data_IF_523757020430
#
_entry.id   IF_523757020430
#
_cell.length_a   1.000
_cell.length_b   1.000
_cell.length_c   1.000
_cell.angle_alpha   90.00
_cell.angle_beta   90.00
_cell.angle_gamma   90.00
#
_symmetry.space_group_name_H-M   'P 1'
#
loop_
_entity.id
_entity.type
_entity.pdbx_description
1 polymer ?
#
# COMPACT_ATOMS: atom_id res chain seq x y z
N UNK A 1 -1.14 34.05 -12.56
CA UNK A 1 -1.65 32.91 -12.65
C UNK A 1 -1.87 32.29 -11.11
N UNK A 2 -3.15 32.00 -10.28
CA UNK A 2 -3.10 31.85 -8.93
C UNK A 2 -2.23 30.43 -8.31
N UNK A 3 -1.84 29.53 -9.54
CA UNK A 3 -1.69 28.17 -9.45
C UNK A 3 -0.08 28.12 -8.69
N UNK A 4 0.49 29.37 -8.58
CA UNK A 4 2.08 29.70 -7.88
C UNK A 4 2.30 30.10 -6.98
N UNK A 5 0.85 31.18 -6.76
CA UNK A 5 0.83 31.50 -5.06
C UNK A 5 1.14 30.50 -4.24
N UNK A 6 1.84 30.56 -3.17
CA UNK A 6 2.31 29.59 -1.23
C UNK A 6 0.84 29.62 -1.16
N UNK A 7 0.72 28.66 -0.51
CA UNK A 7 -0.60 28.20 -0.17
C UNK A 7 -0.76 28.66 1.34
N UNK A 8 -1.73 29.06 1.89
CA UNK A 8 -2.44 29.22 3.13
C UNK A 8 -1.67 29.23 4.02
N UNK A 9 -1.35 30.39 5.54
CA UNK A 9 -0.37 29.44 6.35
C UNK A 9 -1.57 28.98 7.11
N UNK A 10 -1.04 28.02 8.45
CA UNK A 10 -1.36 27.10 9.29
C UNK A 10 -2.21 28.03 9.74
N UNK A 11 -3.57 27.42 10.46
CA UNK A 11 -4.58 28.32 11.03
C UNK A 11 -3.59 27.55 12.42
N UNK A 12 -3.73 28.57 14.01
CA UNK A 12 -3.44 28.32 15.15
C UNK A 12 -4.12 27.04 15.70
N UNK A 13 -3.77 26.19 16.25
CA UNK A 13 -4.69 25.21 16.92
C UNK A 13 -3.85 24.64 17.73
N UNK A 14 -4.19 24.67 19.17
CA UNK A 14 -3.08 23.67 20.15
C UNK A 14 -3.65 22.01 19.61
N UNK A 15 -2.40 20.92 20.21
CA UNK A 15 -2.27 19.87 19.75
C UNK A 15 -3.45 19.34 20.49
N UNK A 16 -4.43 18.57 20.18
CA UNK A 16 -5.43 17.69 21.15
C UNK A 16 -5.17 16.69 22.11
N UNK A 17 -6.07 16.66 22.84
CA UNK A 17 -5.64 15.64 23.74
C UNK A 17 -6.15 14.01 23.47
N UNK A 18 -5.17 13.06 23.91
CA UNK A 18 -5.13 11.97 23.27
C UNK A 18 -6.53 11.26 24.17
N UNK A 19 -7.30 11.30 24.44
CA UNK A 19 -8.26 10.70 25.41
C UNK A 19 -8.87 9.18 25.10
N UNK A 20 -8.43 8.45 24.11
CA UNK A 20 -8.81 6.90 24.29
C UNK A 20 -7.37 6.12 23.81
N UNK A 21 -7.73 5.00 24.31
CA UNK A 21 -6.33 4.04 24.58
C UNK A 21 -5.44 3.50 23.19
N UNK A 22 -4.91 3.15 22.69
CA UNK A 22 -4.39 2.45 21.58
C UNK A 22 -5.06 1.61 20.77
N UNK A 23 -5.70 0.56 21.29
CA UNK A 23 -6.69 -0.40 20.67
C UNK A 23 -8.27 0.13 20.33
N UNK A 24 -8.60 1.40 20.97
CA UNK A 24 -9.93 1.72 20.89
C UNK A 24 -9.61 2.88 19.09
N UNK A 25 -8.41 3.22 19.24
CA UNK A 25 -8.07 4.19 17.82
C UNK A 25 -7.60 3.53 16.77
N UNK A 26 -6.72 1.99 17.22
CA UNK A 26 -6.24 0.99 16.30
C UNK A 26 -6.96 1.09 15.11
N UNK A 27 -6.93 1.03 13.71
CA UNK A 27 -7.07 1.01 12.49
C UNK A 27 -6.01 1.83 11.57
N UNK A 28 -5.89 2.62 11.65
CA UNK A 28 -5.30 3.50 10.37
C UNK A 28 -4.02 2.48 9.79
N UNK A 29 -3.18 1.78 10.45
CA UNK A 29 -1.98 0.74 10.38
C UNK A 29 -2.51 -0.19 10.01
N UNK A 30 -3.92 -1.35 10.13
CA UNK A 30 -4.00 -2.26 10.29
C UNK A 30 -4.83 -2.13 8.63
N UNK A 31 -5.42 -0.97 8.08
CA UNK A 31 -5.72 -1.00 7.04
C UNK A 31 -4.72 -0.78 5.58
N UNK A 32 -3.37 -0.28 6.40
CA UNK A 32 -2.21 0.23 5.91
C UNK A 32 -1.11 -1.22 5.31
N UNK A 33 -1.71 -2.08 6.65
CA UNK A 33 -1.35 -3.77 6.19
C UNK A 33 -2.26 -4.36 5.28
N UNK A 34 -3.99 -4.10 5.39
CA UNK A 34 -4.55 -4.76 4.32
C UNK A 34 -3.81 -4.48 3.28
N UNK A 35 -3.62 -3.33 2.77
CA UNK A 35 -2.98 -3.02 1.69
C UNK A 35 -1.97 -3.43 0.91
N UNK A 36 -1.29 -3.77 2.02
CA UNK A 36 0.20 -4.28 1.81
C UNK A 36 0.48 -6.00 1.93
N UNK A 37 -0.07 -6.67 2.83
CA UNK A 37 -1.43 -8.05 2.60
C UNK A 37 -2.10 -7.87 1.04
N UNK A 38 -1.01 -8.32 0.27
CA UNK A 38 -1.84 -7.69 -1.20
C UNK A 38 -0.82 -8.39 -2.18
N UNK A 39 -1.24 -7.66 -3.13
CA UNK A 39 0.21 -8.79 -4.15
C UNK A 39 1.27 -8.72 -4.36
N UNK A 40 2.07 -7.73 -3.23
CA UNK A 40 3.09 -7.90 -2.87
C UNK A 40 3.60 -9.48 -1.97
N UNK A 41 2.87 -9.44 -0.96
CA UNK A 41 3.14 -10.76 -0.42
C UNK A 41 2.33 -11.99 -0.26
N UNK A 42 1.62 -11.64 -1.40
CA UNK A 42 0.78 -13.50 -1.99
C UNK A 42 0.95 -13.17 -3.54
N UNK A 43 1.79 -12.52 -4.29
CA UNK A 43 2.09 -12.92 -5.45
C UNK A 43 3.80 -12.67 -5.62
N UNK A 44 4.52 -11.37 -5.94
CA UNK A 44 5.46 -10.59 -6.00
C UNK A 44 6.58 -11.62 -5.27
N UNK A 45 6.99 -12.12 -3.93
CA UNK A 45 7.64 -12.30 -3.29
C UNK A 45 7.94 -13.68 -3.42
N UNK A 46 6.55 -14.47 -2.91
CA UNK A 46 6.46 -16.13 -3.45
C UNK A 46 6.69 -16.65 -4.78
N UNK A 47 6.75 -15.94 -5.80
CA UNK A 47 6.82 -15.92 -6.90
C UNK A 47 8.53 -16.01 -7.38
N UNK A 48 9.00 -14.71 -6.69
CA UNK A 48 10.43 -14.54 -7.04
C UNK A 48 11.22 -15.47 -6.17
N UNK A 49 10.88 -16.00 -5.05
CA UNK A 49 11.42 -16.98 -4.29
C UNK A 49 11.29 -18.43 -4.53
N UNK A 50 10.38 -18.41 -5.40
CA UNK A 50 9.78 -19.67 -6.55
C UNK A 50 10.69 -19.99 -7.67
N UNK A 51 11.04 -18.54 -7.81
CA UNK A 51 12.15 -19.02 -9.00
C UNK A 51 13.34 -18.56 -9.11
N UNK A 52 14.20 -17.57 -7.74
CA UNK A 52 15.60 -17.62 -7.27
C UNK A 52 15.99 -18.30 -6.13
N UNK A 53 14.87 -18.96 -5.34
CA UNK A 53 15.21 -19.23 -3.95
C UNK A 53 15.35 -18.63 -3.19
N UNK A 54 15.78 -18.77 -1.60
CA UNK A 54 15.70 -17.83 -0.34
C UNK A 54 16.64 -16.73 -0.53
N UNK A 55 18.00 -16.80 -1.18
CA UNK A 55 19.10 -15.78 -1.24
C UNK A 55 18.52 -14.48 -1.37
N UNK A 56 17.31 -14.15 -1.82
CA UNK A 56 17.33 -12.44 -1.90
C UNK A 56 16.25 -12.20 -0.73
N UNK A 57 15.89 -12.73 0.03
CA UNK A 57 14.94 -12.61 0.60
C UNK A 57 15.14 -11.45 2.17
N UNK A 58 16.11 -11.25 1.76
CA UNK A 58 16.59 -9.71 2.33
C UNK A 58 16.50 -8.28 1.62
N UNK A 59 16.01 -8.50 0.34
CA UNK A 59 15.66 -7.16 -0.39
C UNK A 59 13.78 -6.81 0.34
N UNK A 60 13.27 -8.21 0.95
CA UNK A 60 11.83 -8.32 1.39
C UNK A 60 11.82 -7.66 2.32
N UNK A 61 13.08 -7.91 3.54
CA UNK A 61 13.07 -7.67 4.89
C UNK A 61 13.70 -5.75 5.39
N UNK A 62 14.30 -5.65 4.09
CA UNK A 62 14.83 -4.18 4.21
C UNK A 62 13.96 -3.01 3.28
N UNK A 63 12.95 -3.79 2.45
CA UNK A 63 11.96 -2.99 1.72
C UNK A 63 10.79 -2.41 2.77
N UNK A 64 10.20 -3.69 3.67
CA UNK A 64 9.11 -3.68 4.40
C UNK A 64 9.72 -2.41 5.47
N UNK A 65 11.39 -2.62 6.16
CA UNK A 65 11.67 -2.25 7.27
C UNK A 65 11.77 -0.49 7.14
N UNK A 66 12.77 -0.32 5.74
CA UNK A 66 12.47 1.12 4.95
C UNK A 66 11.30 1.90 5.03
N UNK A 67 10.53 1.35 4.65
CA UNK A 67 8.94 1.71 4.57
C UNK A 67 8.39 2.08 5.94
N UNK A 68 8.51 1.21 6.82
CA UNK A 68 8.17 1.72 7.83
C UNK A 68 8.46 3.05 8.14
N UNK A 69 9.66 3.15 8.36
CA UNK A 69 9.95 4.72 8.73
C UNK A 69 9.72 5.89 7.78
N UNK A 70 9.58 5.19 6.34
CA UNK A 70 8.79 6.56 5.44
C UNK A 70 7.36 6.45 6.06
N UNK A 71 6.36 5.87 6.68
CA UNK A 71 5.23 5.70 7.19
C UNK A 71 4.80 6.22 8.37
N UNK A 72 6.23 6.19 9.47
CA UNK A 72 5.79 7.05 9.97
C UNK A 72 6.51 8.30 10.47
N UNK A 73 6.73 8.98 8.86
CA UNK A 73 7.56 10.35 8.56
C UNK A 73 6.03 10.85 7.91
N UNK A 74 5.34 10.21 7.26
CA UNK A 74 3.71 10.22 6.58
C UNK A 74 3.11 10.34 8.07
N UNK A 75 2.91 9.67 8.93
CA UNK A 75 2.45 10.07 9.90
C UNK A 75 2.85 11.32 11.16
N UNK A 76 4.14 11.25 10.87
CA UNK A 76 4.43 12.69 12.00
C UNK A 76 3.79 14.10 11.14
N UNK A 77 3.98 14.09 9.75
CA UNK A 77 3.40 15.12 9.48
C UNK A 77 1.92 15.53 9.78
N UNK A 78 1.28 14.35 9.44
CA UNK A 78 -0.67 14.54 9.21
C UNK A 78 -0.90 14.63 11.07
N UNK A 79 -0.12 13.68 11.75
CA UNK A 79 -0.36 13.80 13.22
C UNK A 79 -0.06 15.94 13.76
N UNK A 80 1.04 16.12 13.49
CA UNK A 80 1.35 17.25 13.48
C UNK A 80 0.98 18.60 12.86
N UNK A 81 0.07 18.62 12.22
CA UNK A 81 -0.68 19.16 11.28
C UNK A 81 -2.00 19.23 10.65
N UNK A 82 -2.51 17.67 10.88
CA UNK A 82 -3.81 17.56 10.01
C UNK A 82 -3.63 17.57 8.38
N UNK A 83 -2.99 17.98 8.21
CA UNK A 83 -2.85 17.92 6.40
C UNK A 83 -2.45 16.54 6.01
N UNK A 84 -2.88 16.50 5.00
CA UNK A 84 -2.22 15.56 3.86
C UNK A 84 -0.75 15.64 3.73
N UNK A 85 0.03 14.30 3.60
CA UNK A 85 1.28 14.89 2.86
C UNK A 85 1.29 15.50 1.59
N UNK A 86 0.32 15.12 1.19
CA UNK A 86 -0.27 16.25 -0.88
C UNK A 86 0.14 17.47 -0.23
N UNK A 87 -0.41 17.69 0.52
CA UNK A 87 -0.56 19.54 1.03
C UNK A 87 0.88 19.93 1.72
N UNK A 88 1.39 19.17 2.51
CA UNK A 88 2.96 19.07 2.51
C UNK A 88 3.88 19.49 1.68
N UNK A 89 3.83 18.65 0.63
CA UNK A 89 4.65 18.84 -0.59
C UNK A 89 3.86 20.01 -1.21
N UNK A 90 3.01 20.55 -1.62
CA UNK A 90 2.52 21.90 -1.99
C UNK A 90 2.77 22.97 -1.04
N UNK A 91 3.16 22.97 -0.55
CA UNK A 91 3.94 24.25 0.87
C UNK A 91 4.95 24.47 0.80
N UNK A 92 5.79 23.50 0.02
CA UNK A 92 7.27 23.48 -0.82
C UNK A 92 7.02 24.13 -1.72
N UNK A 93 6.30 23.38 -2.99
CA UNK A 93 6.02 24.36 -4.15
C UNK A 93 4.71 23.82 -4.85
N UNK A 94 4.04 24.30 -5.31
CA UNK A 94 2.38 23.49 -5.60
C UNK A 94 2.74 22.94 -7.22
N UNK A 95 3.89 23.35 -7.65
CA UNK A 95 4.23 22.36 -9.00
C UNK A 95 4.22 21.28 -8.70
N UNK A 96 4.23 21.13 -7.57
CA UNK A 96 4.33 19.27 -7.24
C UNK A 96 3.00 18.52 -7.50
N UNK A 97 1.55 19.22 -7.00
CA UNK A 97 0.66 18.97 -7.18
C UNK A 97 0.32 17.98 -8.36
N UNK A 98 0.75 18.95 -9.79
CA UNK A 98 0.45 18.04 -11.20
C UNK A 98 1.31 16.76 -11.50
N UNK A 99 2.81 16.82 -10.83
CA UNK A 99 3.78 15.93 -10.62
C UNK A 99 3.18 14.60 -9.82
N UNK A 100 2.38 14.67 -8.58
CA UNK A 100 2.38 13.84 -7.71
C UNK A 100 0.73 13.41 -8.66
N UNK A 101 -0.24 13.84 -9.02
CA UNK A 101 -1.40 13.38 -10.14
C UNK A 101 -0.81 12.46 -10.68
N UNK A 102 0.33 13.05 -11.76
CA UNK A 102 0.68 12.52 -12.55
C UNK A 102 1.24 10.67 -12.27
N UNK A 103 2.43 11.06 -11.30
CA UNK A 103 3.05 9.89 -10.45
C UNK A 103 1.88 9.03 -9.78
N UNK A 104 0.83 9.37 -9.59
CA UNK A 104 -0.36 8.66 -8.72
C UNK A 104 -0.83 7.78 -9.93
N UNK A 105 -1.46 8.94 -10.79
CA UNK A 105 -1.97 8.30 -11.95
C UNK A 105 -1.56 7.10 -12.75
N UNK A 106 0.10 7.42 -13.23
CA UNK A 106 0.74 6.57 -14.17
C UNK A 106 1.36 5.19 -13.35
N UNK A 107 1.07 5.09 -11.94
CA UNK A 107 1.82 4.06 -10.64
C UNK A 107 0.40 3.62 -10.88
N UNK A 108 -0.62 3.95 -10.81
CA UNK A 108 -1.92 2.65 -10.65
C UNK A 108 -2.80 2.32 -11.98
N UNK A 109 -3.04 3.40 -13.02
CA UNK A 109 -3.53 3.22 -13.93
C UNK A 109 -3.94 2.11 -14.50
N UNK A 110 -3.15 1.04 -14.62
CA UNK A 110 -2.83 -0.11 -15.03
C UNK A 110 -3.56 -1.36 -14.37
N UNK A 111 -4.80 -1.69 -14.33
CA UNK A 111 -5.46 -2.46 -12.82
C UNK A 111 -4.88 -3.68 -12.98
N UNK A 112 -3.64 -4.18 -12.72
CA UNK A 112 -2.86 -5.29 -12.36
C UNK A 112 -3.58 -5.98 -11.29
N UNK A 113 -4.25 -5.60 -10.17
CA UNK A 113 -4.72 -6.38 -9.35
C UNK A 113 -6.06 -6.02 -9.42
N UNK A 114 -6.91 -5.33 -10.26
CA UNK A 114 -8.29 -5.92 -10.63
C UNK A 114 -8.32 -6.88 -11.89
N UNK A 115 -7.72 -7.03 -12.34
CA UNK A 115 -6.88 -8.43 -13.03
C UNK A 115 -7.29 -10.22 -12.33
N UNK A 116 -6.06 -9.35 -11.36
CA UNK A 116 -5.66 -10.58 -10.89
C UNK A 116 -6.79 -10.94 -9.80
N UNK A 117 -7.54 -10.27 -8.90
CA UNK A 117 -8.74 -10.18 -8.40
C UNK A 117 -9.58 -11.16 -8.84
N UNK A 118 -9.82 -10.27 -10.67
CA UNK A 118 -11.00 -11.14 -11.36
C UNK A 118 -10.81 -12.51 -11.52
N UNK A 119 -9.30 -12.78 -12.07
CA UNK A 119 -9.13 -14.10 -12.58
C UNK A 119 -8.68 -14.91 -11.13
N UNK A 120 -8.42 -14.43 -10.14
CA UNK A 120 -8.39 -15.49 -8.67
C UNK A 120 -10.41 -15.59 -8.35
N UNK A 121 -11.44 -14.89 -8.92
CA UNK A 121 -12.59 -15.34 -8.42
C UNK A 121 -13.15 -16.45 -9.75
N UNK A 122 -12.17 -16.22 -10.85
CA UNK A 122 -12.35 -17.15 -11.95
C UNK A 122 -11.77 -18.25 -11.69
N UNK A 123 -10.36 -18.46 -11.16
CA UNK A 123 -10.17 -19.74 -10.43
C UNK A 123 -10.93 -20.13 -9.65
N UNK A 124 -11.35 -19.83 -8.65
CA UNK A 124 -12.09 -20.09 -7.58
C UNK A 124 -13.45 -20.99 -7.40
N UNK A 125 -14.29 -20.31 -8.58
CA UNK A 125 -15.71 -20.61 -9.10
C UNK A 125 -15.61 -21.66 -10.63
N UNK A 126 -14.68 -21.92 -11.50
CA UNK A 126 -14.67 -21.68 -12.41
C UNK A 126 -13.77 -22.78 -13.21
N UNK A 127 -12.60 -22.41 -12.02
CA UNK A 127 -11.23 -22.82 -12.50
C UNK A 127 -10.09 -21.70 -13.45
N UNK A 128 -9.13 -21.85 -13.33
CA UNK A 128 -7.72 -20.97 -14.33
C UNK A 128 -8.85 -21.42 -15.96
N UNK A 129 -8.90 -22.34 -16.29
CA UNK A 129 -9.19 -22.79 -17.89
C UNK A 129 -10.49 -22.42 -17.93
N UNK A 130 -11.58 -21.98 -16.88
CA UNK A 130 -13.27 -21.74 -16.91
C UNK A 130 -13.22 -20.91 -17.97
N UNK A 131 -14.70 -20.77 -18.18
CA UNK A 131 -15.30 -19.54 -18.65
C UNK A 131 -15.24 -18.53 -18.85
N UNK A 132 -15.05 -17.47 -19.13
CA UNK A 132 -15.00 -15.89 -19.19
C UNK A 132 -13.93 -15.76 -19.37
N UNK A 133 -14.10 -14.56 -20.15
CA UNK A 133 -12.67 -13.28 -20.60
C UNK A 133 -12.37 -13.18 -18.94
N UNK A 134 -10.68 -12.64 -18.86
CA UNK A 134 -10.13 -11.60 -17.97
C UNK A 134 -10.80 -10.39 -17.56
N UNK A 135 -11.21 -9.83 -18.79
CA UNK A 135 -12.12 -8.39 -18.37
C UNK A 135 -13.53 -8.86 -17.85
N UNK A 136 -14.50 -10.10 -18.29
CA UNK A 136 -15.56 -10.09 -17.74
C UNK A 136 -15.32 -10.37 -16.22
N UNK A 137 -14.31 -11.08 -15.76
CA UNK A 137 -14.60 -11.22 -14.35
C UNK A 137 -14.02 -10.45 -13.48
N UNK A 138 -13.20 -9.22 -14.27
CA UNK A 138 -12.60 -8.23 -13.70
C UNK A 138 -13.48 -7.10 -13.67
N UNK A 139 -14.79 -7.10 -14.54
CA UNK A 139 -15.82 -6.09 -14.01
C UNK A 139 -16.45 -6.59 -13.06
N UNK A 140 -16.94 -7.61 -12.87
CA UNK A 140 -17.66 -8.40 -11.65
C UNK A 140 -16.95 -8.31 -10.03
N UNK A 141 -15.52 -7.92 -9.97
CA UNK A 141 -14.94 -7.64 -8.77
C UNK A 141 -14.70 -6.07 -9.07
N UNK A 142 -14.30 -5.11 -10.34
CA UNK A 142 -14.98 -3.90 -10.08
C UNK A 142 -16.28 -3.05 -9.73
N UNK A 143 -17.15 -4.51 -10.45
CA UNK A 143 -18.75 -4.40 -9.67
C UNK A 143 -19.26 -4.10 -8.28
N UNK A 144 -18.35 -5.10 -7.64
CA UNK A 144 -18.35 -5.50 -6.35
C UNK A 144 -17.93 -4.21 -5.35
N UNK A 145 -16.38 -3.94 -5.76
CA UNK A 145 -15.98 -1.96 -5.39
C UNK A 145 -17.25 -1.62 -4.95
N UNK A 146 -17.57 -1.60 -6.05
CA UNK A 146 -18.09 -0.53 -6.86
C UNK A 146 -19.72 -0.29 -5.68
N UNK A 147 -20.26 -1.54 -5.15
CA UNK A 147 -21.80 -1.81 -4.57
C UNK A 147 -20.63 -1.47 -3.15
N UNK A 148 -19.51 -1.49 -2.45
CA UNK A 148 -19.40 -1.31 -1.18
C UNK A 148 -18.53 0.28 -0.97
N UNK A 149 -17.96 0.60 -2.08
CA UNK A 149 -18.15 2.02 -1.89
C UNK A 149 -19.18 2.80 -2.08
N UNK A 150 -20.14 2.64 -2.90
CA UNK A 150 -21.32 3.22 -3.06
C UNK A 150 -22.47 3.18 -2.60
N UNK A 151 -22.62 1.59 -2.18
CA UNK A 151 -23.74 0.63 -1.69
C UNK A 151 -23.79 0.92 0.24
N UNK A 152 -24.76 0.42 0.39
CA UNK A 152 -25.22 0.65 1.99
C UNK A 152 -24.30 0.03 2.91
N UNK A 153 -24.03 1.40 4.06
CA UNK A 153 -22.63 1.19 5.12
C UNK A 153 -22.50 -0.51 5.74
N UNK A 154 -24.06 -1.35 5.71
CA UNK A 154 -23.99 -2.39 6.35
C UNK A 154 -23.04 -3.73 5.46
N UNK A 155 -22.75 -3.38 4.33
CA UNK A 155 -22.20 -4.08 3.65
C UNK A 155 -20.78 -4.21 3.89
N UNK A 156 -20.36 -2.90 3.66
CA UNK A 156 -18.78 -2.55 4.01
C UNK A 156 -18.69 -3.10 5.64
N UNK A 157 -18.67 -3.21 6.69
CA UNK A 157 -18.90 -4.01 8.24
C UNK A 157 -18.99 -5.52 7.67
N UNK A 158 -19.88 -5.76 7.11
CA UNK A 158 -20.25 -7.70 6.51
C UNK A 158 -18.77 -8.00 5.98
N UNK A 159 -18.46 -7.32 4.60
CA UNK A 159 -17.33 -7.87 4.12
C UNK A 159 -16.15 -7.17 4.69
N UNK A 160 -15.51 -6.51 5.67
CA UNK A 160 -14.46 -6.18 6.24
C UNK A 160 -14.23 -7.29 7.22
N UNK A 161 -15.58 -8.02 8.52
CA UNK A 161 -15.33 -8.96 9.11
C UNK A 161 -15.23 -10.54 8.71
N UNK A 162 -15.77 -10.51 7.27
CA UNK A 162 -14.93 -11.63 6.47
C UNK A 162 -13.98 -11.96 6.09
N UNK A 163 -13.37 -10.28 5.47
CA UNK A 163 -11.98 -10.44 4.92
C UNK A 163 -11.27 -10.59 6.67
N UNK A 164 -11.17 -10.20 7.21
CA UNK A 164 -10.40 -10.21 9.06
C UNK A 164 -10.61 -11.67 8.99
N UNK A 165 -11.25 -12.17 8.99
CA UNK A 165 -11.52 -13.50 9.60
C UNK A 165 -10.89 -14.82 8.34
N UNK A 166 -11.28 -14.41 7.18
CA UNK A 166 -10.24 -14.95 6.10
C UNK A 166 -8.78 -15.13 6.25
N UNK A 167 -7.98 -13.66 6.42
CA UNK A 167 -6.78 -13.41 6.90
C UNK A 167 -6.41 -14.28 8.33
N UNK A 168 -6.83 -14.66 8.90
CA UNK A 168 -6.85 -15.50 10.38
C UNK A 168 -6.71 -16.80 10.09
N UNK A 169 -7.51 -16.93 9.19
CA UNK A 169 -7.59 -18.71 8.46
C UNK A 169 -6.44 -18.75 7.50
N UNK A 170 -6.00 -18.51 6.93
CA UNK A 170 -4.98 -18.51 6.28
C UNK A 170 -3.19 -17.84 6.93
N UNK A 171 -3.54 -17.30 7.63
CA UNK A 171 -2.04 -16.74 8.48
C UNK A 171 -1.53 -18.32 9.34
N UNK A 172 -2.90 -18.65 10.15
CA UNK A 172 -2.75 -20.06 10.76
C UNK A 172 -2.47 -21.19 9.69
N UNK A 173 -3.05 -21.20 8.80
CA UNK A 173 -3.37 -22.07 7.88
C UNK A 173 -1.14 -22.41 7.09
N UNK A 174 -0.54 -21.11 6.92
CA UNK A 174 0.58 -21.01 6.67
C UNK A 174 1.54 -21.21 7.85
N UNK A 175 1.30 -21.01 8.62
CA UNK A 175 1.95 -21.20 10.08
C UNK A 175 1.94 -23.13 10.28
N UNK A 176 0.54 -23.59 9.99
CA UNK A 176 0.39 -25.06 10.01
C UNK A 176 1.16 -25.24 8.75
N UNK A 177 1.46 -25.24 7.91
CA UNK A 177 2.44 -25.40 6.68
C UNK A 177 3.64 -25.64 6.92
N UNK A 178 4.27 -24.50 7.55
CA UNK A 178 5.53 -24.14 8.29
C UNK A 178 5.83 -24.98 9.16
N UNK A 179 4.77 -25.86 10.12
CA UNK A 179 5.23 -26.96 10.99
C UNK A 179 5.39 -28.09 10.17
N UNK A 180 4.34 -28.56 9.59
CA UNK A 180 4.11 -29.78 8.38
C UNK A 180 4.61 -29.93 7.41
N UNK A 181 5.67 -29.05 6.76
CA UNK A 181 6.17 -29.40 5.66
C UNK A 181 7.41 -28.52 5.87
N UNK A 182 7.65 -27.57 6.83
CA UNK A 182 9.29 -27.55 7.10
C UNK A 182 10.59 -28.05 7.62
N UNK A 183 11.50 -27.95 6.47
CA UNK A 183 12.64 -28.75 6.63
C UNK A 183 13.82 -27.52 7.51
N UNK A 184 14.56 -28.48 8.53
CA UNK A 184 15.66 -27.37 9.09
C UNK A 184 16.20 -26.73 7.88
N UNK A 185 16.43 -27.47 6.65
CA UNK A 185 17.39 -26.42 5.62
C UNK A 185 16.21 -25.47 5.06
N UNK A 186 15.21 -25.68 4.93
CA UNK A 186 14.27 -24.39 4.88
C UNK A 186 14.58 -23.32 5.18
N UNK A 187 14.70 -23.42 6.52
CA UNK A 187 14.56 -22.75 7.36
C UNK A 187 15.78 -21.66 7.59
N UNK A 188 17.16 -23.04 7.50
CA UNK A 188 17.88 -22.32 7.31
C UNK A 188 18.52 -21.47 6.29
N UNK A 189 17.86 -21.88 5.31
CA UNK A 189 17.86 -20.98 3.83
C UNK A 189 17.49 -19.65 3.80
N UNK A 190 16.16 -19.94 4.84
CA UNK A 190 15.24 -18.63 4.88
C UNK A 190 16.40 -17.81 5.95
N UNK A 191 16.86 -18.13 6.83
CA UNK A 191 17.41 -17.45 7.56
C UNK A 191 19.20 -16.84 7.35
N UNK A 192 19.24 -17.53 6.57
CA UNK A 192 20.26 -17.11 5.59
C UNK A 192 20.30 -16.13 4.28
N UNK A 193 19.52 -15.98 3.76
CA UNK A 193 18.53 -15.02 2.87
C UNK A 193 18.31 -14.32 2.89
N UNK A 194 17.79 -13.81 4.36
CA UNK A 194 17.16 -12.77 4.93
C UNK A 194 18.33 -12.06 5.71
N UNK A 195 19.34 -12.65 5.88
CA UNK A 195 20.50 -11.33 6.26
C UNK A 195 22.01 -11.23 4.70
N UNK A 196 21.67 -12.01 3.88
CA UNK A 196 22.74 -11.91 2.52
C UNK A 196 22.55 -10.71 1.75
N UNK A 197 22.25 -9.60 2.66
CA UNK A 197 22.51 -7.96 2.06
C UNK A 197 23.23 -8.09 0.69
N UNK A 198 22.58 -7.06 0.09
CA UNK A 198 23.46 -7.20 -1.06
C UNK A 198 23.70 -7.95 -2.29
N UNK A 199 23.13 -9.00 -1.86
CA UNK A 199 22.90 -10.20 -2.78
C UNK A 199 21.84 -9.86 -4.03
N UNK A 200 22.17 -9.87 -5.27
CA UNK A 200 21.50 -10.30 -6.42
C UNK A 200 21.52 -11.29 -7.00
N UNK A 201 20.57 -11.81 -7.49
CA UNK A 201 20.82 -13.63 -8.47
C UNK A 201 21.14 -12.93 -9.82
N UNK A 202 22.33 -13.78 -10.17
CA UNK A 202 22.93 -13.47 -11.47
C UNK A 202 21.70 -12.90 -12.17
N UNK A 203 20.90 -13.98 -12.60
CA UNK A 203 19.72 -13.70 -13.53
C UNK A 203 18.54 -13.29 -13.47
N UNK A 204 18.21 -12.26 -12.22
CA UNK A 204 17.55 -11.39 -11.54
C UNK A 204 17.85 -9.81 -12.44
N UNK A 205 17.53 -9.09 -13.06
CA UNK A 205 17.58 -8.05 -13.50
C UNK A 205 17.53 -6.85 -12.43
N UNK A 206 18.01 -5.96 -12.51
CA UNK A 206 17.96 -4.16 -11.44
C UNK A 206 16.90 -3.96 -11.24
N UNK A 207 15.88 -3.95 -12.51
CA UNK A 207 14.66 -3.73 -12.18
C UNK A 207 13.58 -4.52 -11.69
N UNK A 208 13.76 -5.64 -12.09
CA UNK A 208 12.92 -6.61 -11.04
C UNK A 208 13.43 -6.50 -9.52
N UNK A 209 14.37 -6.47 -9.41
CA UNK A 209 15.14 -6.21 -7.92
C UNK A 209 14.37 -5.24 -7.06
N UNK A 210 14.21 -4.11 -8.10
CA UNK A 210 13.61 -2.89 -7.35
C UNK A 210 12.05 -2.54 -7.33
N UNK A 211 11.51 -3.12 -7.89
CA UNK A 211 10.12 -4.02 -8.01
C UNK A 211 9.53 -4.89 -6.91
N UNK A 212 10.50 -5.40 -6.73
CA UNK A 212 10.34 -6.61 -5.14
C UNK A 212 10.98 -5.55 -4.08
N UNK A 213 11.59 -4.76 -3.82
CA UNK A 213 11.72 -3.70 -2.59
C UNK A 213 10.70 -2.81 -2.84
N UNK A 214 10.22 -2.36 -3.31
CA UNK A 214 9.09 -1.48 -3.98
C UNK A 214 7.56 -2.07 -3.32
N UNK A 215 7.79 -3.65 -3.53
CA UNK A 215 6.14 -4.24 -3.05
C UNK A 215 6.40 -4.71 -2.26
N UNK A 216 7.42 -4.79 -1.23
CA UNK A 216 7.69 -5.64 0.44
C UNK A 216 6.87 -5.52 0.81
N UNK A 217 6.18 -3.97 1.11
CA UNK A 217 5.20 -3.54 1.75
C UNK A 217 4.07 -2.91 1.08
N UNK A 218 3.46 -1.90 1.16
CA UNK A 218 2.11 -1.24 0.05
C UNK A 218 2.97 -0.52 -0.93
N UNK A 219 3.87 -0.03 -0.71
CA UNK A 219 5.23 0.69 -2.17
C UNK A 219 4.17 2.01 -2.62
N UNK A 220 5.66 2.28 -3.55
CA UNK A 220 4.98 3.64 -4.65
C UNK A 220 3.84 4.89 -3.59
N UNK A 221 3.12 5.41 -4.20
CA UNK A 221 2.26 6.33 -3.38
C UNK A 221 1.20 6.00 -2.26
N UNK A 222 1.06 4.61 -2.50
CA UNK A 222 0.06 3.77 -1.49
C UNK A 222 0.63 3.91 -0.15
N UNK A 223 2.04 4.10 0.28
CA UNK A 223 2.31 4.48 1.61
C UNK A 223 2.07 5.79 1.89
N UNK A 224 1.76 6.76 1.04
CA UNK A 224 0.67 7.98 1.57
C UNK A 224 0.01 8.13 1.52
N UNK A 225 -1.34 6.72 1.68
CA UNK A 225 -2.46 6.67 1.84
C UNK A 225 -3.00 6.30 3.22
N UNK A 226 -1.80 6.48 4.09
CA UNK A 226 -1.75 6.18 5.44
C UNK A 226 -2.66 7.93 5.97
N UNK A 227 -2.36 8.54 5.31
CA UNK A 227 -2.15 10.10 5.74
C UNK A 227 -3.79 10.25 6.32
N UNK A 228 -4.55 9.83 5.48
CA UNK A 228 -5.98 10.12 4.94
C UNK A 228 -6.87 9.13 6.11
N UNK A 229 -6.33 7.77 6.41
CA UNK A 229 -6.76 7.04 7.45
C UNK A 229 -6.65 7.49 8.94
N UNK A 230 -5.46 8.14 9.38
CA UNK A 230 -5.01 9.63 10.35
C UNK A 230 -5.89 10.02 10.48
N UNK A 231 -6.44 11.11 9.31
CA UNK A 231 -7.08 12.11 9.14
C UNK A 231 -8.61 11.52 9.99
N UNK A 232 -9.17 10.61 8.89
CA UNK A 232 -10.80 10.34 9.13
C UNK A 232 -10.52 9.50 10.77
N UNK A 233 -9.54 8.99 11.31
CA UNK A 233 -10.12 8.56 12.77
C UNK A 233 -9.54 10.01 13.55
N UNK A 234 -9.37 10.97 13.17
CA UNK A 234 -9.08 12.52 14.21
C UNK A 234 -7.81 12.16 15.12
N UNK A 235 -6.58 11.40 14.29
CA UNK A 235 -5.62 11.45 15.15
C UNK A 235 -4.81 12.98 15.46
N UNK A 236 -4.62 13.38 16.47
CA UNK A 236 -3.46 14.21 16.72
C UNK A 236 -4.29 15.23 16.09
N UNK A 237 -3.73 16.66 15.03
CA UNK A 237 -4.26 17.22 14.57
C UNK A 237 -5.56 17.25 13.44
N UNK A 238 -5.59 15.68 13.37
CA UNK A 238 -6.91 15.42 12.35
C UNK A 238 -8.47 16.01 13.66
N UNK A 239 -7.83 15.85 14.55
CA UNK A 239 -9.51 16.42 15.81
C UNK A 239 -9.87 17.68 15.58
N UNK A 240 -9.42 18.75 15.00
CA UNK A 240 -9.63 20.10 13.92
C UNK A 240 -10.20 19.94 12.95
N UNK A 241 -10.18 19.07 12.30
CA UNK A 241 -10.70 18.67 10.93
C UNK A 241 -11.72 17.90 10.88
N UNK A 242 -13.00 18.28 9.75
CA UNK A 242 -14.00 16.83 9.80
C UNK A 242 -13.68 15.67 8.84
N UNK A 243 -14.03 14.41 9.22
CA UNK A 243 -13.66 13.28 8.29
C UNK A 243 -14.49 13.23 7.01
N UNK A 244 -13.73 12.99 6.00
CA UNK A 244 -14.29 12.49 4.84
C UNK A 244 -15.12 11.41 4.29
N UNK A 245 -16.70 12.12 4.61
CA UNK A 245 -17.52 11.35 4.59
C UNK A 245 -17.85 11.37 2.24
N UNK A 246 -18.29 10.11 2.25
CA UNK A 246 -18.86 10.08 0.95
C UNK A 246 -19.94 10.40 0.83
N UNK A 247 -20.40 11.28 -0.44
CA UNK A 247 -21.49 12.75 -0.75
C UNK A 247 -22.95 11.44 -0.74
N UNK A 248 -22.93 10.42 -1.00
CA UNK A 248 -23.93 9.24 -1.14
C UNK A 248 -24.20 8.73 0.13
N UNK A 249 -23.62 8.75 1.10
CA UNK A 249 -23.78 8.24 2.63
C UNK A 249 -24.31 9.07 3.64
N UNK A 250 -24.18 10.41 3.44
CA UNK A 250 -24.19 11.84 4.08
C UNK A 250 -23.83 13.24 3.67
N UNK A 251 -23.96 14.07 5.02
CA UNK A 251 -24.26 15.40 3.93
C UNK A 251 -22.51 15.97 4.34
N UNK A 252 -21.99 16.62 3.23
CA UNK A 252 -20.81 16.94 2.91
C UNK A 252 -19.94 18.14 3.59
N UNK A 253 -19.88 18.50 4.74
CA UNK A 253 -18.65 19.11 5.61
C UNK A 253 -17.76 19.53 4.92
N UNK A 254 -17.92 20.85 4.35
CA UNK A 254 -16.69 21.90 3.86
C UNK A 254 -14.86 21.46 4.11
N UNK A 255 -14.33 20.57 3.85
CA UNK A 255 -13.29 20.60 4.25
C UNK A 255 -11.90 21.44 4.12
N UNK A 256 -11.66 21.83 5.51
CA UNK A 256 -10.27 23.05 5.05
C UNK A 256 -9.50 22.60 3.90
N UNK A 257 -8.88 23.72 3.30
CA UNK A 257 -7.68 22.97 2.25
C UNK A 257 -6.44 23.37 3.12
N UNK A 258 -6.25 24.02 4.31
CA UNK A 258 -4.80 23.87 4.77
C UNK A 258 -5.31 23.30 6.50
N UNK A 259 -4.07 22.97 6.92
CA UNK A 259 -4.40 22.44 8.61
C UNK A 259 -4.05 23.71 9.49
N UNK A 260 -3.33 23.12 10.81
CA UNK A 260 -3.04 23.79 11.84
C UNK A 260 -1.32 23.88 12.14
N UNK A 261 -1.18 24.61 13.13
CA UNK A 261 0.18 24.40 13.90
C UNK A 261 0.18 24.91 15.36
N UNK A 262 0.38 24.13 15.96
CA UNK A 262 0.87 24.33 17.55
C UNK A 262 1.64 24.81 17.60
N UNK A 263 1.59 26.00 19.12
CA UNK A 263 2.75 26.64 19.75
C UNK A 263 3.75 25.41 20.63
N UNK A 264 4.73 25.75 20.16
CA UNK A 264 5.94 24.89 21.02
C UNK A 264 6.23 24.82 22.65
N UNK A 265 5.02 24.94 23.13
CA UNK A 265 4.60 24.80 24.74
C UNK A 265 5.15 23.93 24.88
N UNK A 266 5.39 23.21 26.25
CA UNK A 266 5.62 22.19 26.94
C UNK A 266 4.33 21.08 27.10
N UNK A 267 3.15 22.30 26.77
CA UNK A 267 2.16 21.28 27.18
C UNK A 267 1.51 20.43 25.55
N UNK A 268 1.66 21.34 24.11
CA UNK A 268 1.58 20.58 23.13
C UNK A 268 2.63 19.78 22.80
N UNK A 269 4.04 20.02 23.49
CA UNK A 269 4.72 18.56 23.45
C UNK A 269 5.16 17.35 23.87
N UNK A 270 4.47 17.71 25.10
CA UNK A 270 3.59 16.16 25.97
C UNK A 270 2.79 15.49 25.08
N UNK A 271 1.53 16.21 24.54
CA UNK A 271 0.60 16.04 23.59
C UNK A 271 1.22 15.39 22.52
N UNK A 272 1.68 15.87 22.06
CA UNK A 272 2.18 15.27 20.28
C UNK A 272 3.04 14.07 21.05
N UNK A 273 3.96 14.13 21.64
CA UNK A 273 5.07 12.59 22.05
C UNK A 273 3.81 11.91 22.23
N UNK A 274 2.59 11.84 22.86
CA UNK A 274 1.36 11.03 23.36
C UNK A 274 1.11 10.22 21.97
N UNK A 275 0.80 11.32 20.94
CA UNK A 275 0.24 10.75 19.49
C UNK A 275 1.73 10.26 18.88
N UNK A 276 2.88 10.52 18.94
CA UNK A 276 3.48 10.27 18.49
C UNK A 276 4.03 8.24 19.09
N UNK A 277 3.56 7.97 20.18
CA UNK A 277 3.96 6.89 20.66
C UNK A 277 2.68 5.65 20.16
N UNK A 278 1.52 6.35 20.01
CA UNK A 278 0.82 6.01 19.59
C UNK A 278 0.77 5.32 17.24
N UNK A 279 1.59 6.63 16.97
CA UNK A 279 1.98 6.12 15.83
C UNK A 279 3.13 5.02 15.20
N UNK A 280 3.91 5.28 16.86
CA UNK A 280 4.97 4.38 16.37
C UNK A 280 4.66 2.95 16.44
N UNK A 281 3.79 2.70 17.54
CA UNK A 281 2.60 1.62 18.00
C UNK A 281 2.45 0.45 16.95
N UNK A 282 1.15 1.61 16.36
CA UNK A 282 0.61 1.50 14.86
C UNK A 282 1.52 0.72 14.62
N UNK A 283 2.83 1.58 14.05
CA UNK A 283 3.41 1.20 12.40
C UNK A 283 4.37 0.08 12.48
N UNK A 284 4.88 -0.25 13.87
CA UNK A 284 5.72 -1.20 14.27
C UNK A 284 4.99 -2.15 14.70
N UNK A 285 3.53 -2.39 15.19
CA UNK A 285 2.83 -3.50 15.57
C UNK A 285 2.31 -4.01 14.07
N UNK A 286 1.50 -3.24 13.78
CA UNK A 286 0.60 -3.41 12.15
C UNK A 286 1.53 -3.32 11.21
N UNK A 287 2.06 -2.35 10.67
CA UNK A 287 2.28 -2.02 9.27
C UNK A 287 3.96 -2.74 9.55
N UNK A 288 4.84 -2.55 10.30
CA UNK A 288 6.25 -3.84 10.24
C UNK A 288 5.87 -5.16 10.78
N UNK A 289 5.68 -5.48 11.66
CA UNK A 289 5.54 -6.81 12.08
C UNK A 289 4.66 -7.75 11.56
N UNK A 290 3.72 -7.53 11.80
CA UNK A 290 2.70 -8.48 11.58
C UNK A 290 2.50 -8.90 9.66
N UNK A 291 3.26 -7.68 8.48
CA UNK A 291 3.79 -7.70 7.20
C UNK A 291 4.83 -8.33 7.03
N UNK A 292 5.72 -7.73 8.00
CA UNK A 292 7.11 -9.16 7.79
C UNK A 292 6.00 -10.56 8.24
N UNK A 293 5.87 -10.86 9.65
CA UNK A 293 5.61 -12.18 9.70
C UNK A 293 4.75 -12.84 8.85
N UNK A 294 3.56 -12.11 8.02
CA UNK A 294 2.97 -12.42 6.99
C UNK A 294 3.35 -13.07 5.69
N UNK A 295 4.55 -11.63 5.10
CA UNK A 295 5.01 -11.97 4.01
C UNK A 295 6.23 -13.28 4.22
N UNK A 296 6.96 -13.66 5.58
CA UNK A 296 7.57 -14.32 5.71
C UNK A 296 7.05 -15.61 5.80
N UNK A 297 6.19 -15.83 5.78
CA UNK A 297 5.09 -17.09 5.76
C UNK A 297 4.92 -17.88 4.23
N UNK A 298 4.60 -16.28 3.85
CA UNK A 298 4.02 -16.56 2.46
C UNK A 298 5.28 -16.88 1.58
N UNK A 299 6.43 -16.47 2.12
CA UNK A 299 7.84 -16.80 0.94
C UNK A 299 8.30 -18.11 1.44
N UNK A 300 7.71 -18.39 2.84
CA UNK A 300 8.14 -19.92 3.69
C UNK A 300 7.31 -21.06 2.63
N UNK A 301 6.49 -20.62 2.29
CA UNK A 301 5.26 -21.45 2.23
C UNK A 301 5.72 -21.70 0.46
N UNK A 302 6.00 -20.48 -0.53
CA UNK A 302 6.45 -21.13 -1.65
C UNK A 302 8.19 -22.24 -1.65
N UNK A 303 8.95 -21.56 -0.79
CA UNK A 303 10.16 -21.94 -0.52
C UNK A 303 9.99 -23.48 0.10
N UNK A 304 9.14 -23.81 0.36
CA UNK A 304 8.74 -25.26 0.70
C UNK A 304 7.95 -26.07 0.50
N UNK A 305 7.35 -25.59 -0.85
CA UNK A 305 6.22 -26.21 -1.32
C UNK A 305 6.39 -25.95 -2.80
N UNK A 306 6.57 -24.85 -3.73
CA UNK A 306 6.65 -24.38 -4.60
C UNK A 306 8.35 -24.38 -5.44
N UNK A 307 8.61 -23.92 -4.72
CA UNK A 307 10.49 -23.68 -5.51
C UNK A 307 11.15 -25.27 -6.03
N UNK A 308 10.57 -26.50 -4.99
CA UNK A 308 10.93 -27.68 -5.07
C UNK A 308 10.65 -28.48 -6.41
N UNK A 309 9.29 -27.87 -6.28
CA UNK A 309 8.67 -28.39 -7.42
C UNK A 309 8.74 -27.77 -8.61
N UNK A 310 9.84 -26.50 -9.15
CA UNK A 310 9.67 -25.70 -9.74
C UNK A 310 8.34 -25.19 -10.41
N UNK A 311 7.42 -25.44 -9.52
CA UNK A 311 5.87 -24.16 -9.67
C UNK A 311 6.28 -22.90 -9.17
N UNK A 312 6.45 -22.00 -10.30
CA UNK A 312 6.57 -20.41 -10.63
C UNK A 312 5.18 -20.08 -10.60
N UNK A 313 4.51 -19.35 -9.97
CA UNK A 313 3.12 -19.05 -10.01
C UNK A 313 3.42 -18.06 -11.48
N UNK A 314 2.40 -18.40 -12.16
CA UNK A 314 2.51 -17.58 -14.33
C UNK A 314 0.99 -16.79 -14.08
N UNK A 315 1.13 -15.93 -14.90
CA UNK A 315 -0.10 -14.96 -15.43
C UNK A 315 -0.90 -16.02 -15.93
N UNK A 316 -2.16 -15.42 -15.29
CA UNK A 316 -3.54 -16.17 -15.38
C UNK A 316 -3.45 -17.07 -14.86
N UNK A 317 -2.80 -17.50 -13.62
CA UNK A 317 -2.88 -18.86 -12.57
C UNK A 317 -1.99 -18.12 -11.48
N UNK A 318 -1.90 -16.84 -11.24
CA UNK A 318 -1.03 -17.11 -10.24
C UNK A 318 -1.41 -17.25 -8.57
N UNK A 319 -2.62 -17.34 -8.37
CA UNK A 319 -3.37 -17.48 -7.42
C UNK A 319 -3.82 -18.96 -6.79
N UNK A 320 -3.51 -19.74 -8.21
CA UNK A 320 -4.17 -21.02 -8.46
C UNK A 320 -2.68 -22.11 -8.18
N UNK A 321 -1.79 -21.36 -8.95
CA UNK A 321 -0.58 -21.73 -8.41
C UNK A 321 0.17 -21.94 -6.71
N UNK A 322 -0.12 -20.34 -5.87
CA UNK A 322 -0.02 -20.78 -5.10
C UNK A 322 -1.18 -21.20 -4.13
N UNK A 323 -2.33 -21.92 -4.40
CA UNK A 323 -2.66 -22.79 -3.82
C UNK A 323 -2.54 -23.81 -3.20
N UNK A 324 -1.13 -24.38 -4.50
CA UNK A 324 -0.47 -25.69 -4.00
C UNK A 324 -0.03 -25.69 -2.28
N UNK A 325 0.09 -24.22 -2.23
CA UNK A 325 1.12 -24.61 -0.89
C UNK A 325 -0.20 -25.20 0.38
N UNK A 326 -1.34 -24.52 0.75
CA UNK A 326 -2.20 -24.98 1.61
C UNK A 326 -2.52 -26.43 1.06
N UNK A 327 -3.19 -26.20 -0.20
CA UNK A 327 -2.85 -27.98 -1.11
C UNK A 327 -2.13 -29.30 -1.01
N UNK A 328 -1.15 -28.56 -0.21
CA UNK A 328 -0.10 -30.32 0.24
C UNK A 328 -0.47 -30.31 1.49
N UNK A 329 -1.25 -29.44 2.45
CA UNK A 329 -1.11 -30.15 3.68
C UNK A 329 -2.64 -30.68 3.87
N UNK A 330 -3.64 -29.93 3.17
CA UNK A 330 -5.04 -29.77 3.50
C UNK A 330 -5.55 -30.40 2.14
N UNK A 331 -4.72 -30.96 1.36
CA UNK A 331 -5.47 -31.82 -0.35
C UNK A 331 -6.40 -30.47 -0.78
N UNK A 332 -7.38 -30.96 -1.11
CA UNK A 332 -8.36 -30.25 -1.84
C UNK A 332 -9.14 -28.75 -1.17
N UNK A 333 -9.30 -29.03 -0.11
CA UNK A 333 -10.12 -28.03 1.22
C UNK A 333 -9.01 -26.83 1.39
N UNK A 334 -7.37 -27.13 1.07
CA UNK A 334 -6.34 -26.27 1.42
C UNK A 334 -6.36 -25.55 0.20
N UNK A 335 -6.64 -26.16 -1.42
CA UNK A 335 -6.77 -24.81 -2.23
C UNK A 335 -7.92 -23.92 -2.39
N UNK A 336 -9.06 -24.54 -1.82
CA UNK A 336 -10.26 -23.72 -1.45
C UNK A 336 -9.87 -22.96 -0.77
N UNK A 337 -9.22 -22.63 0.25
CA UNK A 337 -9.01 -21.78 1.16
C UNK A 337 -8.35 -21.00 0.74
N UNK A 338 -7.10 -21.59 0.67
CA UNK A 338 -5.83 -20.32 -0.04
C UNK A 338 -6.52 -19.39 -1.68
N UNK A 339 -7.48 -19.86 -2.34
CA UNK A 339 -8.26 -19.46 -3.55
C UNK A 339 -8.96 -18.45 -3.02
N UNK A 340 -10.07 -18.76 -1.68
CA UNK A 340 -10.55 -17.59 -0.93
C UNK A 340 -10.12 -16.70 -0.76
N UNK A 341 -8.82 -16.54 -0.12
CA UNK A 341 -8.12 -15.97 0.67
C UNK A 341 -7.26 -15.00 -0.16
N UNK A 342 -6.72 -15.62 -1.46
CA UNK A 342 -6.31 -14.97 -2.44
C UNK A 342 -6.79 -13.92 -3.03
N UNK A 343 -8.56 -14.27 -3.32
CA UNK A 343 -9.59 -13.63 -3.43
C UNK A 343 -9.27 -12.55 -2.99
N UNK A 344 -10.11 -12.50 -1.60
CA UNK A 344 -9.99 -11.56 -0.46
C UNK A 344 -8.97 -10.45 -0.27
N UNK A 345 -8.02 -11.12 0.12
CA UNK A 345 -6.55 -10.26 -0.45
C UNK A 345 -6.68 -8.91 -1.20
N UNK A 346 -6.56 -9.69 -2.76
CA UNK A 346 -6.51 -9.02 -3.81
C UNK A 346 -7.90 -8.34 -3.76
N UNK A 347 -8.84 -8.82 -4.15
CA UNK A 347 -10.37 -7.46 -3.89
C UNK A 347 -10.06 -6.30 -2.80
N UNK A 348 -9.81 -6.84 -1.45
CA UNK A 348 -9.17 -6.08 -0.20
C UNK A 348 -7.96 -4.74 -1.03
N UNK A 349 -7.17 -5.12 -1.52
CA UNK A 349 -6.08 -4.50 -2.33
C UNK A 349 -6.63 -3.55 -3.60
N UNK A 350 -7.63 -4.07 -4.75
CA UNK A 350 -8.13 -3.54 -5.17
C UNK A 350 -9.14 -2.56 -4.82
N UNK A 351 -10.01 -2.50 -3.79
CA UNK A 351 -10.66 -1.58 -2.87
C UNK A 351 -9.96 -0.45 -2.14
N UNK A 352 -8.91 -0.80 -1.77
CA UNK A 352 -8.13 0.14 -0.98
C UNK A 352 -7.16 0.80 -2.02
N UNK A 353 -6.97 0.71 -3.11
CA UNK A 353 -6.07 1.78 -4.52
C UNK A 353 -7.47 2.45 -4.93
N UNK A 354 -8.61 2.09 -4.92
CA UNK A 354 -9.49 3.07 -5.66
C UNK A 354 -9.71 3.48 -4.62
N UNK A 355 -10.01 3.68 -3.54
CA UNK A 355 -10.29 4.35 -2.26
C UNK A 355 -8.94 5.98 -2.26
N UNK A 356 -7.72 5.20 -2.05
CA UNK A 356 -6.51 6.18 -2.31
C UNK A 356 -5.84 7.13 -3.42
N UNK A 357 -6.36 6.23 -4.43
CA UNK A 357 -6.39 6.92 -5.73
C UNK A 357 -6.75 8.24 -5.83
N UNK A 358 -8.58 7.40 -5.14
CA UNK A 358 -9.29 8.63 -5.18
C UNK A 358 -9.32 10.01 -4.50
N UNK A 359 -8.82 9.64 -2.96
CA UNK A 359 -8.68 10.71 -2.09
C UNK A 359 -7.23 11.24 -2.71
N UNK A 360 -6.45 10.57 -3.41
CA UNK A 360 -5.29 11.74 -3.33
C UNK A 360 -5.17 12.78 -4.80
N UNK A 361 -5.94 12.27 -5.64
CA UNK A 361 -6.57 13.02 -6.47
C UNK A 361 -7.23 14.17 -6.26
N UNK A 362 -8.26 13.55 -5.35
CA UNK A 362 -9.73 14.52 -4.69
C UNK A 362 -8.69 15.95 -4.08
N UNK A 363 -8.16 15.19 -2.88
CA UNK A 363 -7.08 16.18 -1.81
C UNK A 363 -6.32 17.30 -2.76
N UNK A 364 -5.13 16.68 -3.63
CA UNK A 364 -4.31 17.63 -4.24
C UNK A 364 -5.60 18.74 -5.46
N UNK A 365 -6.70 18.09 -5.78
CA UNK A 365 -7.54 19.11 -7.01
C UNK A 365 -8.19 19.75 -6.17
N UNK A 366 -8.69 19.38 -5.18
CA UNK A 366 -9.48 20.93 -3.92
C UNK A 366 -8.34 21.89 -3.43
N UNK A 367 -7.35 21.53 -2.75
CA UNK A 367 -6.06 22.07 -2.24
C UNK A 367 -5.99 23.22 -3.01
N UNK A 368 -5.25 22.60 -4.29
CA UNK A 368 -4.08 22.86 -5.20
C UNK A 368 -4.99 24.14 -6.64
N UNK A 369 -6.31 23.91 -7.09
CA UNK A 369 -6.98 24.06 -7.81
C UNK A 369 -8.19 24.91 -7.82
N UNK A 370 -8.03 26.69 -7.38
CA UNK A 370 -8.92 27.06 -7.43
C UNK A 370 -9.97 26.90 -7.87
N UNK A 371 -11.65 27.23 -6.97
CA UNK A 371 -13.00 26.74 -8.86
C UNK A 371 -13.28 25.11 -8.22
N UNK A 372 -12.19 24.24 -7.70
CA UNK A 372 -12.89 22.91 -7.69
C UNK A 372 -13.97 23.10 -6.72
N UNK A 373 -14.81 21.82 -7.13
CA UNK A 373 -15.95 20.95 -6.58
C UNK A 373 -14.99 20.35 -5.21
N UNK A 374 -16.62 19.75 -4.51
CA UNK A 374 -15.93 19.90 -2.97
C UNK A 374 -15.46 18.31 -3.02
N UNK A 375 -13.87 18.44 -1.89
CA UNK A 375 -13.75 17.07 -1.83
C UNK A 375 -14.38 15.87 -2.34
N UNK A 376 -15.03 15.98 -1.75
CA UNK A 376 -16.17 14.55 -1.68
C UNK A 376 -16.75 14.26 -3.24
N UNK A 377 -16.97 15.44 -3.86
CA UNK A 377 -17.14 15.08 -5.07
C UNK A 377 -16.21 14.33 -6.23
N UNK A 378 -14.93 15.17 -5.98
CA UNK A 378 -13.99 14.86 -6.90
C UNK A 378 -13.68 13.15 -6.65
N UNK A 379 -13.66 13.02 -5.16
CA UNK A 379 -13.83 11.40 -4.51
C UNK A 379 -14.68 10.58 -5.38
N UNK A 380 -16.03 10.40 -5.81
CA UNK A 380 -17.01 10.08 -6.01
C UNK A 380 -16.40 10.05 -7.60
N UNK A 381 -16.23 11.01 -8.28
CA UNK A 381 -15.76 11.10 -9.69
C UNK A 381 -14.59 10.69 -9.99
N UNK A 382 -13.72 10.16 -9.44
CA UNK A 382 -12.12 10.03 -9.80
C UNK A 382 -12.72 8.32 -9.88
N UNK A 383 -13.17 7.87 -8.44
CA UNK A 383 -13.63 6.59 -8.28
C UNK A 383 -14.31 5.80 -8.89
N UNK A 384 -15.20 6.26 -9.94
CA UNK A 384 -16.16 6.26 -10.73
C UNK A 384 -15.33 5.96 -12.21
N UNK A 385 -14.68 7.02 -12.68
CA UNK A 385 -13.90 7.22 -14.02
C UNK A 385 -12.64 5.98 -14.03
N UNK A 386 -12.09 5.80 -12.88
CA UNK A 386 -11.10 4.95 -12.43
C UNK A 386 -11.25 3.68 -12.94
N UNK A 387 -12.70 3.45 -12.31
CA UNK A 387 -13.12 1.80 -12.34
C UNK A 387 -13.80 1.89 -13.45
N UNK A 388 -13.99 2.31 -14.33
CA UNK A 388 -14.59 2.00 -15.73
C UNK A 388 -13.47 2.19 -16.75
N UNK A 389 -12.57 2.98 -16.65
CA UNK A 389 -10.89 3.27 -16.73
C UNK A 389 -10.72 2.02 -16.77
N UNK A 390 -10.62 1.06 -15.98
CA UNK A 390 -9.77 0.38 -15.62
C UNK A 390 -10.36 -1.15 -16.22
N UNK A 391 -11.39 -0.84 -16.13
CA UNK A 391 -12.36 -2.34 -17.31
C UNK A 391 -11.95 -2.12 -18.65
N UNK A 392 -12.03 -0.91 -19.20
CA UNK A 392 -11.99 -0.78 -20.77
C UNK A 392 -10.24 -1.03 -20.73
N UNK A 393 -9.26 -0.40 -19.80
CA UNK A 393 -7.67 -1.08 -20.20
C UNK A 393 -7.68 -2.94 -19.76
N UNK A 394 -8.37 -3.41 -18.99
CA UNK A 394 -8.14 -4.73 -19.50
C UNK A 394 -8.66 -5.49 -20.21
N UNK A 395 -9.80 -4.84 -20.91
CA UNK A 395 -10.38 -5.21 -22.41
C UNK A 395 -9.45 -5.14 -23.33
N UNK A 396 -8.79 -3.76 -23.30
CA UNK A 396 -7.64 -3.38 -24.54
C UNK A 396 -6.46 -4.46 -24.38
N UNK A 397 -6.02 -4.62 -22.88
CA UNK A 397 -4.82 -5.04 -22.61
C UNK A 397 -4.79 -6.43 -23.06
N UNK A 398 -6.10 -7.10 -22.59
CA UNK A 398 -6.64 -8.44 -22.49
C UNK A 398 -6.43 -9.04 -24.03
N UNK A 399 -7.16 -7.90 -25.59
CA UNK A 399 -7.13 -8.04 -27.04
C UNK A 399 -5.61 -7.88 -27.24
N UNK A 400 -4.70 -6.81 -26.68
CA UNK A 400 -2.94 -6.93 -26.88
C UNK A 400 -1.94 -8.00 -26.42
N UNK A 401 -2.99 -9.22 -25.91
CA UNK A 401 -2.15 -10.14 -24.98
C UNK A 401 -1.16 -9.43 -23.89
N UNK A 402 -1.14 -8.38 -23.04
CA UNK A 402 -0.46 -8.16 -21.73
C UNK A 402 -0.98 -9.06 -20.79
N UNK A 403 0.06 -9.16 -19.94
CA UNK A 403 -0.40 -9.84 -18.58
C UNK A 403 -1.08 -8.92 -17.40
N UNK A 404 -1.91 -9.60 -16.42
CA UNK A 404 -2.03 -8.74 -15.11
C UNK A 404 -0.30 -8.71 -14.43
N UNK A 405 0.53 -9.78 -14.63
CA UNK A 405 1.62 -9.76 -14.12
C UNK A 405 2.24 -8.60 -14.29
N UNK A 406 2.41 -8.28 -15.79
CA UNK A 406 3.17 -6.96 -16.24
C UNK A 406 2.85 -5.89 -15.78
N UNK A 407 1.16 -5.63 -15.40
CA UNK A 407 1.04 -4.16 -14.91
C UNK A 407 1.33 -4.30 -13.56
N UNK A 408 1.51 -5.49 -12.74
CA UNK A 408 1.63 -5.20 -10.97
C UNK A 408 2.96 -4.55 -10.81
N UNK A 409 4.19 -5.22 -11.58
CA UNK A 409 5.93 -5.15 -12.12
C UNK A 409 5.58 -3.25 -12.48
N UNK A 410 4.70 -2.93 -13.91
CA UNK A 410 5.22 -1.74 -13.78
C UNK A 410 4.47 -0.74 -12.96
N UNK A 411 3.43 -0.89 -12.13
CA UNK A 411 2.91 -0.55 -11.11
C UNK A 411 3.96 -0.18 -9.78
N UNK A 412 4.43 -1.37 -9.76
CA UNK A 412 5.79 -1.03 -8.65
C UNK A 412 7.07 -0.47 -9.10
N UNK A 413 7.25 -0.62 -10.16
CA UNK A 413 8.26 0.36 -10.84
C UNK A 413 8.37 1.81 -11.36
N UNK A 414 6.86 2.13 -11.84
CA UNK A 414 6.61 3.55 -11.27
C UNK A 414 6.65 4.33 -9.80
N UNK A 415 5.89 3.27 -9.11
CA UNK A 415 5.58 3.29 -7.62
C UNK A 415 7.26 3.86 -7.18
N UNK A 416 8.16 2.84 -7.28
CA UNK A 416 9.49 2.98 -6.67
C UNK A 416 9.91 4.63 -7.56
N UNK A 417 9.92 4.84 -8.74
CA UNK A 417 10.39 6.30 -9.13
C UNK A 417 9.74 7.29 -7.95
N UNK A 418 8.28 7.30 -7.83
CA UNK A 418 7.74 8.06 -6.93
C UNK A 418 8.25 8.18 -5.61
N UNK A 419 8.57 6.96 -5.06
CA UNK A 419 9.32 6.64 -3.50
C UNK A 419 10.48 8.07 -3.81
N UNK A 420 11.31 7.48 -4.61
CA UNK A 420 12.82 7.95 -5.02
C UNK A 420 12.43 9.93 -4.84
N UNK A 421 11.37 10.01 -5.50
CA UNK A 421 11.05 11.50 -5.12
C UNK A 421 10.31 11.98 -4.36
N UNK A 422 9.29 11.35 -3.43
CA UNK A 422 8.53 11.82 -1.89
C UNK A 422 9.33 11.88 -1.17
N UNK A 423 10.31 10.40 -0.55
CA UNK A 423 10.82 10.36 0.65
C UNK A 423 11.45 11.14 1.11
N UNK A 424 13.01 11.80 0.05
CA UNK A 424 13.84 12.87 0.44
C UNK A 424 12.79 13.64 0.69
N UNK A 425 11.83 14.70 -0.01
CA UNK A 425 10.72 15.69 -0.29
C UNK A 425 10.16 15.52 1.44
N UNK A 426 9.91 14.29 1.58
CA UNK A 426 9.16 14.22 3.26
C UNK A 426 9.93 14.99 4.39
N UNK A 427 11.20 14.17 4.43
CA UNK A 427 11.95 14.50 5.54
C UNK A 427 12.42 16.08 5.18
N UNK A 428 12.15 16.72 4.00
CA UNK A 428 12.83 18.15 4.10
C UNK A 428 11.49 18.83 4.18
N UNK A 429 10.41 18.16 4.24
CA UNK A 429 8.40 18.95 4.64
C UNK A 429 8.59 18.99 6.07
N UNK A 430 9.52 17.98 6.73
CA UNK A 430 9.19 18.18 8.29
C UNK A 430 10.16 18.05 8.98
N UNK A 431 11.50 18.50 8.27
CA UNK A 431 11.83 20.01 9.23
C UNK A 431 12.09 20.82 8.79
N UNK A 432 11.57 21.51 7.85
CA UNK A 432 10.97 22.85 7.24
C UNK A 432 9.80 23.62 7.82
N UNK A 433 8.64 22.57 8.13
CA UNK A 433 7.46 23.01 8.30
C UNK A 433 7.02 22.65 10.13
N UNK A 434 7.42 21.80 10.91
CA UNK A 434 6.90 21.01 11.88
C UNK A 434 7.65 22.22 12.90
N UNK A 435 7.09 22.29 14.56
CA UNK A 435 7.55 22.96 15.80
C UNK A 435 8.59 22.03 15.72
N UNK A 436 9.69 22.64 16.85
CA UNK A 436 10.94 21.48 17.15
C UNK A 436 10.56 20.10 18.13
N UNK A 437 9.25 20.20 18.70
CA UNK A 437 9.10 18.79 18.97
C UNK A 437 8.38 18.53 18.14
N UNK A 438 8.06 18.68 17.32
CA UNK A 438 7.39 17.66 16.09
C UNK A 438 8.92 17.12 15.08
N UNK A 439 9.57 17.71 15.37
CA UNK A 439 10.97 18.00 14.47
C UNK A 439 11.09 15.96 14.37
N UNK A 440 11.71 15.42 13.30
CA UNK A 440 12.42 14.41 12.99
C UNK A 440 13.82 14.31 13.78
N UNK A 441 13.73 13.30 14.77
CA UNK A 441 14.90 13.10 15.37
C UNK A 441 16.31 12.81 15.18
N UNK A 442 17.51 12.57 15.20
CA UNK A 442 18.97 12.02 14.29
C UNK A 442 18.63 10.59 14.04
N UNK A 443 18.28 9.82 14.32
CA UNK A 443 17.47 8.25 13.97
C UNK A 443 16.73 8.46 12.85
N UNK A 444 15.00 9.27 13.07
CA UNK A 444 14.84 8.79 12.24
C UNK A 444 15.12 9.96 10.76
N UNK A 445 16.19 10.69 10.55
CA UNK A 445 16.97 11.76 9.87
C UNK A 445 17.90 10.95 9.18
N UNK A 446 18.38 10.14 9.84
CA UNK A 446 19.79 9.03 9.19
C UNK A 446 18.91 7.80 8.61
N UNK A 447 17.76 7.04 8.95
CA UNK A 447 17.31 6.23 8.37
C UNK A 447 16.61 6.64 7.37
N UNK A 448 15.75 7.97 7.01
CA UNK A 448 14.98 7.98 5.71
C UNK A 448 16.19 8.83 4.78
N UNK A 449 17.12 9.70 5.46
CA UNK A 449 18.66 9.22 4.22
C UNK A 449 19.10 8.47 3.85
N UNK A 450 19.05 6.96 4.55
CA UNK A 450 19.26 5.72 3.81
C UNK A 450 18.39 5.65 2.72
N UNK A 451 17.28 5.66 3.22
CA UNK A 451 15.99 5.68 2.64
C UNK A 451 15.46 5.73 1.17
N UNK A 452 15.93 7.31 1.57
CA UNK A 452 16.32 7.65 -0.28
C UNK A 452 17.50 7.39 -1.42
N UNK A 453 18.72 6.96 -0.49
CA UNK A 453 19.54 6.86 -1.16
C UNK A 453 19.13 5.64 -1.73
N UNK A 454 18.95 4.78 -1.04
CA UNK A 454 18.39 3.37 -1.88
C UNK A 454 17.32 3.37 -3.10
N UNK A 455 15.98 4.24 -2.43
CA UNK A 455 15.53 4.30 -3.64
C UNK A 455 15.98 5.57 -5.18
N UNK A 456 16.59 6.42 -4.42
CA UNK A 456 17.26 6.82 -5.61
C UNK A 456 18.18 6.20 -6.61
N UNK A 457 19.33 5.89 -6.07
CA UNK A 457 20.13 4.81 -6.18
C UNK A 457 19.77 3.90 -7.40
N UNK A 458 18.45 3.06 -6.82
CA UNK A 458 18.02 1.51 -7.37
C UNK A 458 16.83 2.63 -9.00
N UNK A 459 16.38 3.88 -8.70
CA UNK A 459 16.08 4.72 -9.83
C UNK A 459 17.06 4.78 -10.77
N UNK A 460 17.99 4.94 -10.45
CA UNK A 460 18.66 5.91 -11.26
C UNK A 460 19.32 4.45 -12.14
N UNK A 461 20.10 3.50 -11.52
CA UNK A 461 20.65 2.40 -12.25
C UNK A 461 19.65 1.95 -12.37
N UNK A 462 18.19 1.67 -12.57
CA UNK A 462 17.04 1.47 -13.76
C UNK A 462 17.18 2.30 -14.72
N UNK A 463 16.98 3.55 -14.75
CA UNK A 463 17.22 4.37 -15.77
C UNK A 463 18.68 3.97 -16.80
N UNK A 464 19.64 4.08 -16.51
CA UNK A 464 20.81 3.29 -16.91
C UNK A 464 20.46 1.80 -17.54
N UNK A 465 19.73 1.11 -16.67
CA UNK A 465 19.72 -0.38 -17.19
C UNK A 465 19.07 0.18 -18.89
N UNK A 466 17.62 0.53 -18.53
CA UNK A 466 17.14 0.85 -19.84
C UNK A 466 17.61 1.63 -20.98
N UNK A 467 18.30 2.21 -20.53
CA UNK A 467 19.54 2.86 -21.79
C UNK A 467 21.03 1.89 -22.36
N UNK A 468 21.34 1.27 -21.25
CA UNK A 468 22.26 0.34 -21.64
C UNK A 468 22.07 -1.11 -22.10
N UNK A 469 21.13 -1.57 -21.28
CA UNK A 469 21.02 -3.17 -21.61
C UNK A 469 19.88 -3.22 -22.69
#
# INVERSE_FOLDING_TARGET
MPFFKPLDDFKSGDMPERKFGFWQMAGPGAILVGLSIGAGEIIIWPRLVAEFGAEMVWAAVLGVFMQMWINLEVGRWTVATGETVFTGFARIWRGLAPIFILLTVFSWIAPGWGRASGLALKALLVGPEGYGSDTFWTIITFAGCALLLFGPKVMYGSVEKSVELLVIIVTVGLIFVAFAVGKADTWGSLFKGAINFGYKHPDMSVKQMFIAIVFAGAGGTANLFYTFYLRDKHIGMGGHLPAMENPLRGRTETIPTTGFRYEDNEENASRFKEWWDYIKKDQMLFFWALNTVTMMLFIFGSLAVLHPRGIVPASGTLIWDEAQILGEVWGPAGRVIFLLVGLATLFGTQLALIDGVSRSIADIVSTNFGGARSQSWWYVFVAAVWMVAGCVITYVMEAQGVTELGFLFNAAYIGGFAMAIYVPLLLIVNHKYLPLSAKPGTVCTIMMVIASAVYITFAVSCLIWEFTG
#
